data_IF_895741774439
#
_entry.id   IF_895741774439
#
_cell.length_a   1.000
_cell.length_b   1.000
_cell.length_c   1.000
_cell.angle_alpha   90.00
_cell.angle_beta   90.00
_cell.angle_gamma   90.00
#
_symmetry.space_group_name_H-M   'P 1'
#
loop_
_entity.id
_entity.type
_entity.pdbx_description
1 polymer ?
#
# COMPACT_ATOMS: atom_id res chain seq x y z
N UNK A 1 -8.40 -14.15 6.33
CA UNK A 1 -9.07 -13.54 5.50
C UNK A 1 -7.83 -12.48 4.69
N UNK A 2 -8.08 -12.13 3.23
CA UNK A 2 -7.71 -11.31 2.75
C UNK A 2 -8.26 -9.59 2.41
N UNK A 3 -7.62 -8.69 2.92
CA UNK A 3 -7.96 -7.41 2.90
C UNK A 3 -7.17 -6.54 1.72
N UNK A 4 -8.04 -6.44 0.59
CA UNK A 4 -7.33 -5.88 -0.35
C UNK A 4 -7.11 -4.75 -0.67
N UNK A 5 -6.60 -3.31 -0.57
CA UNK A 5 -7.13 -1.89 -0.70
C UNK A 5 -6.93 -1.46 1.02
N UNK A 6 -6.74 -2.08 1.87
CA UNK A 6 -6.84 -2.09 3.45
C UNK A 6 -6.65 -0.92 3.72
N UNK A 7 -6.31 0.31 2.80
CA UNK A 7 -6.72 1.70 3.56
C UNK A 7 -6.07 2.33 4.77
N UNK A 8 -7.12 2.49 5.48
CA UNK A 8 -6.97 2.73 6.82
C UNK A 8 -6.73 1.38 8.01
N UNK A 9 -7.50 0.79 7.53
CA UNK A 9 -7.23 -0.91 7.98
C UNK A 9 -8.57 -1.62 9.11
N UNK A 10 -9.34 -0.61 8.38
CA UNK A 10 -10.33 -0.64 9.29
C UNK A 10 -11.35 -2.50 8.95
N UNK A 11 -11.41 -3.49 7.90
CA UNK A 11 -11.33 -4.42 7.59
C UNK A 11 -10.44 -5.35 8.44
N UNK A 12 -9.19 -4.91 8.27
CA UNK A 12 -7.62 -5.73 9.30
C UNK A 12 -8.14 -6.14 10.44
N UNK A 13 -8.31 -4.15 11.08
CA UNK A 13 -8.51 -4.53 12.73
C UNK A 13 -9.92 -5.20 12.94
N UNK A 14 -11.09 -5.26 12.33
CA UNK A 14 -12.01 -6.06 12.38
C UNK A 14 -11.80 -7.08 12.47
N UNK A 15 -10.97 -7.84 11.33
CA UNK A 15 -11.01 -9.39 11.42
C UNK A 15 -10.14 -9.89 12.54
N UNK A 16 -9.34 -9.00 13.10
CA UNK A 16 -8.50 -9.25 14.26
C UNK A 16 -8.86 -9.12 15.12
N UNK A 17 -9.60 -9.03 15.44
CA UNK A 17 -10.28 -8.13 17.14
C UNK A 17 -11.11 -9.81 17.24
N UNK A 18 -11.37 -10.66 16.08
CA UNK A 18 -12.50 -11.74 16.49
C UNK A 18 -11.00 -12.89 15.98
N UNK A 19 -10.26 -12.35 16.46
CA UNK A 19 -9.15 -13.84 16.23
C UNK A 19 -8.74 -14.09 14.56
N UNK A 20 -8.87 -13.90 13.65
CA UNK A 20 -9.17 -14.42 12.99
C UNK A 20 -7.35 -14.12 12.24
N UNK A 21 -6.97 -15.07 11.56
CA UNK A 21 -5.44 -14.30 10.79
C UNK A 21 -5.84 -13.65 9.26
N UNK A 22 -5.55 -12.27 9.15
CA UNK A 22 -5.80 -11.25 8.02
C UNK A 22 -4.26 -11.34 7.25
N UNK A 23 -4.20 -10.95 5.87
CA UNK A 23 -3.38 -10.60 5.34
C UNK A 23 -4.04 -9.28 4.57
N UNK A 24 -3.12 -8.23 4.68
CA UNK A 24 -3.87 -7.04 4.82
C UNK A 24 -2.65 -6.27 3.45
N UNK A 25 -3.20 -6.04 2.54
CA UNK A 25 -2.48 -5.43 1.26
C UNK A 25 -2.69 -4.01 1.39
N UNK A 26 -1.82 -3.57 1.43
CA UNK A 26 -2.14 -1.95 0.87
C UNK A 26 -0.79 -1.54 0.22
N UNK A 27 -0.57 -0.76 -0.68
CA UNK A 27 0.66 0.14 -1.22
C UNK A 27 0.68 1.76 -1.21
N UNK A 28 -0.35 2.25 -0.35
CA UNK A 28 -0.30 3.56 0.35
C UNK A 28 0.93 3.83 1.86
N UNK A 29 2.54 4.20 1.37
CA UNK A 29 2.59 4.04 2.55
C UNK A 29 2.25 4.85 3.90
N UNK A 30 1.40 6.39 3.87
CA UNK A 30 0.57 6.75 5.03
C UNK A 30 -0.26 6.10 5.30
N UNK A 31 -1.10 4.99 4.57
CA UNK A 31 -1.85 4.10 5.52
C UNK A 31 -1.48 2.81 5.86
N UNK A 32 -0.13 2.32 5.46
CA UNK A 32 0.27 1.18 6.05
C UNK A 32 0.57 1.43 7.35
N UNK A 33 1.59 3.04 7.39
CA UNK A 33 1.93 3.40 8.69
C UNK A 33 0.71 3.45 9.75
N UNK A 34 -0.46 3.57 9.65
CA UNK A 34 -1.63 3.68 10.04
C UNK A 34 -2.03 2.19 10.48
N UNK A 35 -2.08 1.43 9.74
CA UNK A 35 -2.40 0.29 10.18
C UNK A 35 -1.51 -0.65 10.93
N UNK A 36 -0.07 -0.58 11.11
CA UNK A 36 1.13 -0.77 11.80
C UNK A 36 1.04 -0.30 12.83
N UNK A 37 0.46 1.23 13.54
CA UNK A 37 0.00 1.52 14.55
C UNK A 37 -0.45 0.93 14.85
N UNK A 38 -1.73 1.02 14.58
CA UNK A 38 -3.22 -0.22 14.38
C UNK A 38 -2.77 -0.97 15.40
N UNK A 39 -1.74 -2.14 14.88
CA UNK A 39 -1.82 -3.64 15.26
C UNK A 39 -0.90 -3.40 16.31
N UNK A 40 -0.19 -2.40 16.42
CA UNK A 40 0.94 -2.33 17.68
C UNK A 40 -0.32 -1.94 19.00
N UNK A 41 -0.57 -0.93 18.87
CA UNK A 41 -2.10 -0.58 20.01
C UNK A 41 -2.64 -1.64 20.50
N UNK A 42 -3.21 -2.29 19.37
CA UNK A 42 -4.74 -3.83 20.02
C UNK A 42 -3.22 -5.01 20.22
N UNK A 43 -1.72 -4.82 20.02
CA UNK A 43 -1.31 -6.09 20.57
C UNK A 43 -2.20 -7.36 19.32
N UNK A 44 -2.25 -7.23 18.02
CA UNK A 44 -2.67 -7.93 17.35
C UNK A 44 -1.98 -8.86 16.47
N UNK A 45 -0.15 -8.78 16.17
CA UNK A 45 0.79 -8.39 15.23
C UNK A 45 0.84 -10.14 15.05
N UNK A 46 0.28 -10.83 15.76
CA UNK A 46 0.49 -12.21 15.25
C UNK A 46 -0.48 -12.83 14.77
N UNK A 47 -1.34 -11.93 14.19
CA UNK A 47 -3.23 -12.09 13.94
C UNK A 47 -2.57 -11.35 12.09
N UNK A 48 -1.72 -10.53 11.58
CA UNK A 48 -1.68 -10.14 10.96
C UNK A 48 -0.51 -10.32 10.05
N UNK A 49 -0.49 -10.41 8.77
CA UNK A 49 0.53 -10.34 7.53
C UNK A 49 0.06 -9.28 7.02
N UNK A 50 1.14 -7.94 6.90
CA UNK A 50 0.79 -6.80 6.32
C UNK A 50 1.84 -7.02 4.88
N UNK A 51 1.20 -6.99 3.70
CA UNK A 51 1.92 -6.89 2.58
C UNK A 51 1.94 -5.07 2.00
N UNK A 52 3.19 -4.84 2.22
CA UNK A 52 3.55 -3.41 1.74
C UNK A 52 3.28 -3.22 -0.33
N UNK A 53 2.56 -3.70 -0.95
CA UNK A 53 2.24 -3.88 -2.31
C UNK A 53 1.26 -3.65 -2.97
N UNK A 54 1.10 -3.22 -3.96
CA UNK A 54 -0.26 -2.86 -5.00
C UNK A 54 -0.68 -4.65 -5.76
N UNK A 55 -1.51 -4.59 -5.89
CA UNK A 55 -2.26 -5.64 -6.74
C UNK A 55 -2.78 -5.09 -8.01
N UNK A 56 -1.04 -5.75 -8.83
CA UNK A 56 -1.44 -5.63 -10.13
C UNK A 56 -1.33 -6.90 -11.45
N UNK A 57 -1.52 -6.54 -12.40
CA UNK A 57 -1.50 -7.42 -13.87
C UNK A 57 0.07 -8.30 -13.96
N UNK A 58 0.56 -6.99 -14.02
CA UNK A 58 2.16 -7.38 -14.12
C UNK A 58 2.87 -6.99 -12.85
N UNK A 59 3.92 -7.63 -12.85
CA UNK A 59 5.03 -7.77 -11.73
C UNK A 59 6.54 -7.06 -11.99
N UNK A 60 7.34 -6.55 -10.99
CA UNK A 60 8.62 -6.24 -11.20
C UNK A 60 8.41 -4.64 -11.87
N UNK A 61 7.01 -3.91 -12.01
CA UNK A 61 7.13 -2.23 -12.54
C UNK A 61 6.60 -1.37 -11.45
N UNK A 62 7.07 -0.31 -11.67
CA UNK A 62 7.02 0.83 -10.31
C UNK A 62 5.65 1.68 -10.56
N UNK A 63 4.64 1.66 -10.00
CA UNK A 63 3.49 2.43 -10.66
C UNK A 63 3.72 3.97 -9.73
N UNK A 64 3.10 5.00 -10.09
CA UNK A 64 2.81 6.41 -9.49
C UNK A 64 1.63 6.35 -8.90
N UNK A 65 1.25 6.62 -7.33
CA UNK A 65 0.46 6.55 -6.75
C UNK A 65 0.23 8.24 -6.75
N UNK A 66 -1.10 8.73 -7.40
CA UNK A 66 -1.53 10.14 -7.04
C UNK A 66 -2.06 10.07 -5.26
N UNK A 67 -1.73 11.11 -4.71
CA UNK A 67 -2.55 11.45 -2.93
C UNK A 67 -4.23 12.29 -3.80
N UNK A 68 -4.74 11.73 -3.02
CA UNK A 68 -5.98 12.35 -2.63
C UNK A 68 -5.87 13.62 -1.17
N UNK A 69 -5.86 14.80 -1.54
CA UNK A 69 -5.94 15.61 -0.57
C UNK A 69 -6.96 15.88 0.37
N UNK A 70 -7.72 15.54 -0.42
CA UNK A 70 -9.42 15.58 0.40
C UNK A 70 -9.98 14.35 0.96
N UNK A 71 -9.18 13.12 0.89
CA UNK A 71 -9.86 12.54 1.13
C UNK A 71 -8.45 11.66 2.20
N UNK A 72 -8.28 11.30 3.35
CA UNK A 72 -8.00 10.47 4.67
C UNK A 72 -7.24 9.04 4.18
N UNK A 73 -6.57 8.87 3.05
CA UNK A 73 -6.13 7.18 2.90
C UNK A 73 -6.59 7.13 1.09
N UNK A 74 -6.90 8.33 0.57
CA UNK A 74 -7.32 8.38 -0.75
C UNK A 74 -6.04 8.59 -1.35
N UNK A 75 -6.07 7.45 -2.26
CA UNK A 75 -4.69 7.65 -3.35
C UNK A 75 -5.80 6.69 -4.84
N UNK A 76 -5.25 7.08 -5.57
CA UNK A 76 -5.54 6.47 -7.44
C UNK A 76 -3.91 6.43 -7.99
N UNK A 77 -4.60 5.83 -8.89
CA UNK A 77 -3.33 5.92 -10.20
C UNK A 77 -3.81 6.65 -11.60
N UNK A 78 -2.97 7.49 -11.49
CA UNK A 78 -3.16 8.30 -12.96
C UNK A 78 -2.85 7.62 -13.96
N UNK A 79 -3.04 7.31 -14.76
CA UNK A 79 -3.08 6.52 -15.75
C UNK A 79 -2.37 7.02 -17.25
N UNK A 80 -2.76 8.15 -17.01
CA UNK A 80 -2.30 9.07 -18.62
C UNK A 80 -0.71 8.38 -19.05
N UNK A 81 -0.42 7.96 -19.87
CA UNK A 81 0.77 7.07 -20.53
C UNK A 81 2.19 7.78 -20.30
N UNK A 82 1.95 9.43 -20.26
CA UNK A 82 3.62 10.49 -20.56
C UNK A 82 4.06 10.24 -18.88
N UNK A 83 3.09 9.86 -17.98
CA UNK A 83 3.51 10.03 -16.47
C UNK A 83 4.24 8.80 -15.95
N UNK A 84 4.16 7.75 -16.42
CA UNK A 84 4.78 6.53 -15.96
C UNK A 84 6.17 6.19 -17.07
N UNK A 85 6.34 6.81 -18.36
CA UNK A 85 7.84 6.78 -18.99
C UNK A 85 8.79 7.57 -18.01
N UNK A 86 8.36 8.56 -17.14
CA UNK A 86 9.57 9.55 -16.66
C UNK A 86 9.79 8.75 -15.69
N UNK A 87 9.48 7.50 -15.01
CA UNK A 87 10.22 6.88 -13.73
C UNK A 87 11.47 6.20 -14.27
N UNK A 88 11.33 5.66 -15.34
CA UNK A 88 12.35 4.04 -16.01
C UNK A 88 13.46 5.14 -16.48
N UNK A 89 13.53 5.90 -17.00
CA UNK A 89 14.54 6.99 -17.78
C UNK A 89 15.69 8.05 -17.01
N UNK A 90 15.17 8.12 -16.16
CA UNK A 90 16.27 9.22 -15.28
C UNK A 90 16.98 8.47 -14.33
N UNK A 91 16.67 6.72 -14.18
CA UNK A 91 17.71 6.51 -13.29
C UNK A 91 18.58 5.55 -13.74
N UNK A 92 18.98 5.60 -14.95
CA UNK A 92 19.86 5.09 -16.49
C UNK A 92 21.48 6.37 -16.32
N UNK A 93 20.57 7.41 -16.10
CA UNK A 93 21.85 8.63 -16.60
C UNK A 93 22.83 9.17 -15.43
N UNK A 94 22.35 8.62 -14.11
CA UNK A 94 23.08 9.03 -13.05
C UNK A 94 24.55 8.34 -12.86
N UNK A 95 24.87 7.70 -13.31
CA UNK A 95 25.91 6.21 -13.32
C UNK A 95 27.07 6.73 -13.51
N UNK A 96 27.04 8.23 -14.90
CA UNK A 96 28.86 8.02 -15.51
C UNK A 96 29.05 9.59 -15.25
N UNK A 97 29.56 10.17 -13.74
CA UNK A 97 30.71 10.73 -13.77
C UNK A 97 31.42 10.31 -12.94
#
# INVERSE_FOLDING_TARGET
MIDIGANIGTYTMYSTSIRRTTISVECYQPNIERIVRAIQLENVSKYVTLIGNAIYSESGIYLKLSKDTLNVGGQGLITNATTNQMASVSDQFTGMK
#
